data_IF_099637163207
#
_entry.id   IF_099637163207
#
_cell.length_a   1.000
_cell.length_b   1.000
_cell.length_c   1.000
_cell.angle_alpha   90.00
_cell.angle_beta   90.00
_cell.angle_gamma   90.00
#
_symmetry.space_group_name_H-M   'P 1'
#
loop_
_entity.id
_entity.type
_entity.pdbx_description
1 polymer ?
#
# COMPACT_ATOMS: atom_id res chain seq x y z
N UNK A 1 -83.14 -18.77 38.97
CA UNK A 1 -82.02 -19.39 39.68
C UNK A 1 -81.16 -19.80 38.08
N UNK A 2 -80.47 -18.87 37.67
CA UNK A 2 -79.71 -19.19 36.74
C UNK A 2 -77.96 -18.64 37.12
N UNK A 3 -77.07 -19.49 37.36
CA UNK A 3 -76.35 -18.94 37.54
C UNK A 3 -74.94 -19.03 36.02
N UNK A 4 -74.61 -17.58 36.22
CA UNK A 4 -73.31 -17.41 35.16
C UNK A 4 -72.37 -17.67 35.25
N UNK A 5 -71.76 -18.40 34.62
CA UNK A 5 -70.36 -18.97 34.57
C UNK A 5 -69.39 -17.99 33.63
N UNK A 6 -68.43 -17.28 34.65
CA UNK A 6 -67.16 -16.48 33.80
C UNK A 6 -66.41 -17.44 33.24
N UNK A 7 -66.00 -17.59 32.26
CA UNK A 7 -64.68 -18.16 31.33
C UNK A 7 -63.89 -16.98 31.72
N UNK A 8 -62.84 -17.36 32.54
CA UNK A 8 -61.66 -16.56 32.09
C UNK A 8 -60.61 -17.20 31.00
N UNK A 9 -60.52 -15.87 29.94
CA UNK A 9 -59.11 -16.53 29.10
C UNK A 9 -57.98 -16.00 29.68
N UNK A 10 -57.34 -16.77 29.71
CA UNK A 10 -55.77 -16.12 29.65
C UNK A 10 -55.21 -16.37 28.50
N UNK A 11 -54.59 -15.02 27.95
CA UNK A 11 -54.19 -14.77 26.85
C UNK A 11 -52.80 -15.12 27.12
N UNK A 12 -51.80 -15.97 26.56
CA UNK A 12 -50.40 -16.32 26.71
C UNK A 12 -49.90 -15.25 25.27
N UNK A 13 -48.98 -14.02 25.93
CA UNK A 13 -48.70 -13.55 24.81
C UNK A 13 -47.34 -14.52 24.35
N UNK A 14 -47.64 -14.52 23.13
CA UNK A 14 -46.09 -14.98 23.01
C UNK A 14 -45.12 -13.95 22.33
N UNK A 15 -44.17 -13.64 23.11
CA UNK A 15 -43.22 -12.56 22.53
C UNK A 15 -42.26 -12.82 21.85
N UNK A 16 -42.72 -12.99 20.25
CA UNK A 16 -41.32 -13.07 19.32
C UNK A 16 -40.34 -12.56 19.42
N UNK A 17 -39.43 -12.99 19.99
CA UNK A 17 -38.23 -12.32 19.86
C UNK A 17 -37.80 -12.57 18.02
N UNK A 18 -37.69 -11.48 17.16
CA UNK A 18 -37.06 -11.27 16.02
C UNK A 18 -35.54 -11.21 16.15
N UNK A 19 -34.47 -12.06 16.05
CA UNK A 19 -33.41 -11.81 16.16
C UNK A 19 -33.38 -11.01 14.72
N UNK A 20 -32.98 -9.83 14.70
CA UNK A 20 -32.59 -9.10 13.66
C UNK A 20 -31.48 -9.81 13.00
N UNK A 21 -31.12 -10.50 12.15
CA UNK A 21 -29.92 -10.69 11.96
C UNK A 21 -29.28 -9.20 11.16
N UNK A 22 -28.47 -9.20 12.28
CA UNK A 22 -27.54 -7.42 12.14
C UNK A 22 -27.29 -8.28 10.59
N UNK A 23 -27.21 -7.30 9.63
CA UNK A 23 -26.36 -7.39 8.63
C UNK A 23 -25.07 -7.13 8.48
N UNK A 24 -23.85 -8.17 8.16
CA UNK A 24 -22.21 -7.51 8.44
C UNK A 24 -22.11 -6.39 7.75
N UNK A 25 -21.89 -5.30 8.65
CA UNK A 25 -21.31 -3.97 8.01
C UNK A 25 -20.38 -4.02 7.11
N UNK A 26 -20.37 -3.71 5.31
CA UNK A 26 -19.77 -3.33 4.62
C UNK A 26 -18.05 -2.36 4.45
N UNK A 27 -17.01 -2.87 4.82
CA UNK A 27 -15.47 -1.99 5.00
C UNK A 27 -14.91 -1.88 3.98
N UNK A 28 -14.89 -1.09 2.80
CA UNK A 28 -13.90 -1.00 1.68
C UNK A 28 -12.48 -0.92 2.26
N UNK A 29 -12.19 -1.20 1.49
CA UNK A 29 -10.97 -1.63 1.26
C UNK A 29 -9.86 -0.63 0.09
N UNK A 30 -9.00 -0.04 -0.29
CA UNK A 30 -8.40 -0.03 -1.02
C UNK A 30 -6.77 -0.82 -1.31
N UNK A 31 -6.54 -1.20 -2.08
CA UNK A 31 -5.46 -1.67 -2.11
C UNK A 31 -4.58 -1.76 -3.61
N UNK A 32 -3.25 -1.98 -4.12
CA UNK A 32 -2.84 -2.09 -5.61
C UNK A 32 -2.51 -4.06 -5.47
N UNK A 33 -2.42 -3.61 -6.26
CA UNK A 33 -1.71 -5.29 -7.60
C UNK A 33 -0.34 -5.62 -6.72
N UNK A 34 0.26 -5.25 -5.95
CA UNK A 34 1.60 -5.69 -5.83
C UNK A 34 1.66 -6.94 -5.36
N UNK A 35 2.35 -7.94 -5.69
CA UNK A 35 1.96 -8.98 -4.86
C UNK A 35 3.58 -9.34 -3.67
N UNK A 36 2.10 -9.50 -2.91
CA UNK A 36 2.37 -9.38 -1.43
C UNK A 36 1.80 -10.40 -0.69
N UNK A 37 2.37 -11.13 0.75
CA UNK A 37 2.01 -12.09 1.32
C UNK A 37 0.13 -12.09 1.77
N UNK A 38 -0.33 -10.62 2.14
CA UNK A 38 -1.64 -10.29 2.18
C UNK A 38 -2.14 -10.89 1.30
N UNK A 39 -2.21 -10.81 -0.04
CA UNK A 39 -2.72 -11.25 -1.12
C UNK A 39 -3.71 -12.76 -1.34
N UNK A 40 -2.66 -13.58 -0.65
CA UNK A 40 -2.55 -14.99 -0.76
C UNK A 40 -3.82 -14.99 0.70
N UNK A 41 -3.90 -14.04 1.60
CA UNK A 41 -4.74 -13.75 2.81
C UNK A 41 -6.31 -13.35 2.30
N UNK A 42 -6.08 -12.29 1.45
CA UNK A 42 -7.03 -11.97 0.89
C UNK A 42 -7.96 -12.68 -0.42
N UNK A 43 -7.68 -13.69 -0.50
CA UNK A 43 -8.12 -15.07 -1.75
C UNK A 43 -8.94 -15.66 -0.37
N UNK A 44 -8.90 -15.43 1.24
CA UNK A 44 -9.72 -16.35 1.98
C UNK A 44 -10.85 -15.39 2.84
N UNK A 45 -11.25 -15.53 3.54
CA UNK A 45 -12.14 -15.02 4.57
C UNK A 45 -11.60 -14.27 5.64
N UNK A 46 -10.61 -14.78 6.32
CA UNK A 46 -9.90 -14.41 7.01
C UNK A 46 -9.74 -13.13 8.02
N UNK A 47 -9.78 -12.30 6.96
CA UNK A 47 -10.21 -10.72 7.33
C UNK A 47 -11.83 -10.51 8.05
N UNK A 48 -12.78 -11.07 6.86
CA UNK A 48 -14.21 -10.76 7.63
C UNK A 48 -14.21 -12.13 9.09
N UNK A 49 -13.61 -13.15 8.94
CA UNK A 49 -13.86 -13.97 10.24
C UNK A 49 -13.18 -13.21 11.41
N UNK A 50 -12.13 -12.39 11.82
CA UNK A 50 -11.54 -11.30 12.29
C UNK A 50 -11.80 -10.20 12.26
N UNK A 51 -12.43 -9.61 11.85
CA UNK A 51 -12.85 -8.14 12.05
C UNK A 51 -14.81 -8.22 11.96
N UNK A 52 -15.37 -9.41 11.66
CA UNK A 52 -16.67 -9.46 11.59
C UNK A 52 -17.27 -8.70 10.89
N UNK A 53 -16.59 -7.63 9.67
CA UNK A 53 -17.12 -6.82 8.61
C UNK A 53 -16.81 -7.82 7.26
N UNK A 54 -18.00 -7.60 6.52
CA UNK A 54 -18.31 -8.02 5.06
C UNK A 54 -16.94 -6.84 4.38
N UNK A 55 -16.01 -7.20 3.62
CA UNK A 55 -14.68 -6.89 2.87
C UNK A 55 -14.96 -6.78 1.64
N UNK A 56 -15.12 -5.53 0.86
CA UNK A 56 -14.78 -5.03 -0.59
C UNK A 56 -13.84 -4.05 -0.46
N UNK A 57 -12.58 -5.63 -1.14
CA UNK A 57 -11.49 -4.93 -2.05
C UNK A 57 -11.76 -4.28 -3.51
N UNK A 58 -11.10 -3.24 -3.35
CA UNK A 58 -11.01 -2.24 -4.22
C UNK A 58 -9.38 -1.75 -5.11
N UNK A 59 -9.22 -2.98 -5.80
CA UNK A 59 -7.83 -2.56 -6.63
C UNK A 59 -7.72 -0.86 -7.03
N UNK A 60 -6.36 -0.28 -7.17
CA UNK A 60 -6.37 1.01 -7.70
C UNK A 60 -4.81 0.65 -8.31
N UNK A 61 -4.69 1.92 -9.25
CA UNK A 61 -3.56 2.02 -9.71
C UNK A 61 -2.59 3.09 -9.58
N UNK A 62 -2.82 4.22 -9.16
CA UNK A 62 -2.33 4.79 -7.96
C UNK A 62 -2.47 5.27 -6.81
N UNK A 63 -1.28 5.74 -5.79
CA UNK A 63 -1.89 6.44 -4.45
C UNK A 63 -2.60 7.80 -4.95
N UNK A 64 -2.59 8.15 -5.66
CA UNK A 64 -3.09 9.50 -6.00
C UNK A 64 -5.24 9.44 -6.10
N UNK A 65 -5.28 8.21 -6.99
CA UNK A 65 -6.56 7.84 -6.83
C UNK A 65 -7.39 7.14 -5.27
N UNK A 66 -6.29 6.69 -4.43
CA UNK A 66 -6.31 5.93 -3.38
C UNK A 66 -6.70 7.65 -2.65
N UNK A 67 -5.97 8.47 -2.63
CA UNK A 67 -6.49 9.62 -1.68
C UNK A 67 -7.75 10.19 -1.69
N UNK A 68 -8.15 10.30 -3.29
CA UNK A 68 -9.01 11.17 -3.87
C UNK A 68 -10.50 9.69 -3.23
N UNK A 69 -10.52 8.62 -3.15
CA UNK A 69 -11.30 7.60 -2.80
C UNK A 69 -11.49 7.41 -1.14
N UNK A 70 -10.51 7.89 -0.76
CA UNK A 70 -10.50 8.55 0.94
C UNK A 70 -11.24 10.12 1.37
N UNK A 71 -10.52 11.06 0.43
CA UNK A 71 -11.07 12.25 0.54
C UNK A 71 -13.04 12.49 0.44
N UNK A 72 -13.10 11.93 -0.59
CA UNK A 72 -14.59 11.44 -0.55
C UNK A 72 -15.65 10.41 0.68
N UNK A 73 -14.92 9.71 1.34
CA UNK A 73 -15.05 8.75 2.59
C UNK A 73 -15.50 7.54 1.98
N UNK A 74 -15.35 7.23 0.24
CA UNK A 74 -15.59 5.93 -0.36
C UNK A 74 -14.94 4.90 0.39
N UNK A 75 -13.64 5.15 0.98
CA UNK A 75 -12.54 4.12 1.28
C UNK A 75 -12.44 4.59 2.58
N UNK A 76 -12.37 3.78 4.10
CA UNK A 76 -12.28 4.01 4.74
C UNK A 76 -10.66 3.59 5.53
N UNK A 77 -10.45 2.37 4.38
CA UNK A 77 -8.97 1.40 5.24
C UNK A 77 -8.32 1.60 3.31
N UNK A 78 -6.93 2.00 3.56
CA UNK A 78 -6.20 2.28 2.35
C UNK A 78 -5.04 1.66 2.25
N UNK A 79 -4.31 1.10 1.70
CA UNK A 79 -2.94 1.02 1.35
C UNK A 79 -2.84 2.08 0.28
N UNK A 80 -1.38 2.97 1.38
CA UNK A 80 -0.51 4.42 0.50
C UNK A 80 0.75 4.04 0.58
N UNK A 81 1.67 4.65 -0.50
CA UNK A 81 2.93 4.62 -0.37
C UNK A 81 2.91 6.12 0.10
N UNK A 82 4.57 6.06 0.98
CA UNK A 82 5.17 7.34 1.60
C UNK A 82 5.02 8.42 1.30
N UNK A 83 5.25 8.58 -0.57
CA UNK A 83 4.89 9.75 -1.09
C UNK A 83 3.60 10.08 -1.17
N UNK A 84 2.56 9.47 -1.67
CA UNK A 84 1.13 9.50 -1.80
C UNK A 84 0.44 9.89 -0.25
N UNK A 85 1.27 9.38 0.70
CA UNK A 85 0.37 9.57 2.34
C UNK A 85 1.16 11.02 2.78
N UNK A 86 2.12 11.15 2.43
CA UNK A 86 2.71 12.83 2.70
C UNK A 86 2.18 13.84 1.68
N UNK A 87 1.49 14.08 0.71
CA UNK A 87 0.50 14.15 -0.63
C UNK A 87 -0.90 14.60 0.64
N UNK A 88 -1.61 13.39 0.82
CA UNK A 88 -2.66 13.24 1.27
C UNK A 88 -2.96 14.00 2.60
N UNK A 89 -1.49 13.74 3.78
CA UNK A 89 -1.60 14.70 5.10
C UNK A 89 -1.64 16.01 4.51
N UNK A 90 -0.94 16.41 3.84
CA UNK A 90 -0.53 17.99 3.26
C UNK A 90 -1.74 18.96 2.88
N UNK A 91 -2.46 17.74 1.61
CA UNK A 91 -3.65 18.40 1.37
C UNK A 91 -4.90 18.24 2.56
N UNK A 92 -4.92 18.07 3.99
CA UNK A 92 -5.48 18.17 4.87
C UNK A 92 -6.73 16.65 4.94
N UNK A 93 -6.12 15.74 4.06
CA UNK A 93 -7.27 14.25 4.31
C UNK A 93 -7.04 13.80 5.52
N UNK A 94 -8.51 13.15 5.75
CA UNK A 94 -8.44 12.86 7.32
C UNK A 94 -7.70 11.58 7.63
N UNK A 95 -7.03 11.08 8.05
CA UNK A 95 -6.27 9.87 7.50
C UNK A 95 -5.08 9.14 8.80
N UNK A 96 -5.00 8.24 9.35
CA UNK A 96 -3.70 8.19 10.10
C UNK A 96 -3.36 6.91 9.30
N UNK A 97 -1.58 6.74 8.76
CA UNK A 97 -1.06 5.45 9.54
C UNK A 97 -1.04 4.60 10.16
N UNK A 98 -1.22 2.82 10.30
CA UNK A 98 -1.02 2.49 11.51
C UNK A 98 -0.47 1.21 11.81
N UNK A 99 0.26 0.85 10.50
CA UNK A 99 1.62 -0.11 10.12
C UNK A 99 1.58 0.03 8.91
N UNK A 100 3.18 -0.49 8.54
CA UNK A 100 3.85 -0.59 7.48
C UNK A 100 3.20 -1.36 6.96
N UNK A 101 3.02 -1.92 5.40
CA UNK A 101 2.71 -2.97 4.63
C UNK A 101 4.26 -3.64 4.22
N UNK A 102 4.98 -2.59 3.84
CA UNK A 102 6.37 -3.28 3.85
C UNK A 102 7.16 -2.06 3.61
N UNK A 103 8.58 -1.94 3.78
CA UNK A 103 9.85 -0.88 3.12
C UNK A 103 10.04 -1.55 1.94
N UNK A 104 9.77 0.08 0.93
CA UNK A 104 10.24 -0.82 -0.34
C UNK A 104 11.39 -0.90 -0.86
N UNK A 105 12.39 -1.32 -1.28
CA UNK A 105 13.38 -2.30 -2.36
C UNK A 105 13.89 -2.15 -3.20
N UNK A 106 14.14 -3.22 -3.69
CA UNK A 106 14.70 -3.40 -4.99
C UNK A 106 13.48 -3.81 -6.17
N UNK A 107 12.22 -4.33 -5.36
CA UNK A 107 11.01 -4.24 -6.58
C UNK A 107 10.71 -3.11 -6.77
N UNK A 108 11.24 -1.59 -6.25
CA UNK A 108 10.97 -0.54 -6.92
C UNK A 108 12.30 -0.30 -7.53
N UNK A 109 12.36 -0.24 -8.92
CA UNK A 109 13.90 0.09 -9.56
C UNK A 109 13.21 0.69 -10.48
N UNK A 110 14.54 1.99 -11.36
CA UNK A 110 14.93 2.58 -12.18
C UNK A 110 15.61 1.35 -13.68
N UNK A 111 14.73 1.07 -14.25
CA UNK A 111 15.01 0.37 -15.65
C UNK A 111 15.61 0.98 -16.80
N UNK A 112 17.02 0.48 -17.12
CA UNK A 112 17.03 1.40 -18.90
C UNK A 112 16.68 0.30 -19.79
N UNK A 113 16.38 0.73 -21.02
CA UNK A 113 16.23 -0.34 -22.31
C UNK A 113 17.81 -0.46 -22.67
N UNK A 114 17.85 -1.50 -22.74
CA UNK A 114 19.29 -2.23 -23.47
C UNK A 114 20.20 -1.35 -24.64
N UNK A 115 19.13 -1.34 -25.31
CA UNK A 115 19.49 -0.49 -26.24
C UNK A 115 19.40 0.98 -25.91
N UNK A 116 19.27 1.96 -24.79
CA UNK A 116 19.25 3.45 -24.55
C UNK A 116 20.20 3.42 -24.02
N UNK A 117 21.57 2.78 -24.45
CA UNK A 117 23.07 3.69 -23.76
C UNK A 117 22.86 3.87 -22.36
N UNK A 118 22.01 3.41 -21.64
CA UNK A 118 22.19 4.41 -19.88
C UNK A 118 22.62 2.45 -19.62
N UNK A 119 23.97 3.26 -18.59
CA UNK A 119 24.54 2.23 -17.90
C UNK A 119 24.89 2.72 -16.40
N UNK A 120 24.05 4.25 -15.89
CA UNK A 120 24.06 4.81 -14.80
C UNK A 120 23.42 5.76 -14.78
N UNK A 121 22.93 6.31 -13.52
CA UNK A 121 22.29 7.52 -13.56
C UNK A 121 22.17 8.78 -14.02
N UNK A 122 24.00 8.85 -14.06
CA UNK A 122 24.56 9.97 -14.80
C UNK A 122 24.27 9.99 -16.31
N UNK A 123 24.09 9.05 -16.69
CA UNK A 123 23.80 8.57 -18.56
C UNK A 123 22.17 9.36 -18.22
N UNK A 124 21.36 9.34 -17.44
CA UNK A 124 19.79 9.72 -17.73
C UNK A 124 19.82 11.68 -18.21
N UNK A 125 21.08 12.19 -18.21
CA UNK A 125 20.78 13.40 -18.76
C UNK A 125 20.21 13.42 -20.59
N UNK A 126 19.01 14.21 -20.60
CA UNK A 126 18.35 13.84 -22.01
C UNK A 126 17.70 13.04 -21.98
N UNK A 127 17.59 11.85 -21.52
CA UNK A 127 17.18 11.14 -21.57
C UNK A 127 15.30 10.48 -21.34
N UNK A 128 14.62 9.91 -22.11
CA UNK A 128 13.51 9.90 -21.84
C UNK A 128 13.01 8.72 -20.73
N UNK A 129 12.65 9.42 -19.09
CA UNK A 129 12.28 8.97 -17.88
C UNK A 129 11.19 8.90 -17.75
N UNK A 130 10.26 7.44 -17.78
CA UNK A 130 9.02 7.92 -17.42
C UNK A 130 8.84 7.01 -15.66
N UNK A 131 7.82 8.16 -15.30
CA UNK A 131 7.25 7.54 -14.14
C UNK A 131 5.94 8.42 -13.15
N UNK A 132 5.37 7.38 -12.41
CA UNK A 132 4.00 7.35 -12.44
C UNK A 132 4.48 8.86 -11.21
N UNK A 133 3.98 10.18 -11.25
CA UNK A 133 4.56 11.12 -10.71
C UNK A 133 3.61 11.77 -9.64
N UNK A 134 4.16 11.57 -8.46
CA UNK A 134 3.83 11.61 -7.13
C UNK A 134 3.72 10.16 -6.50
N UNK A 135 4.29 9.45 -6.78
CA UNK A 135 4.70 7.87 -6.15
C UNK A 135 5.68 7.84 -5.47
N UNK A 136 6.27 6.91 -4.36
CA UNK A 136 7.18 6.61 -4.23
C UNK A 136 8.08 6.06 -5.21
N UNK A 137 8.34 5.67 -6.28
CA UNK A 137 9.23 5.54 -7.60
C UNK A 137 9.79 6.97 -7.75
N UNK A 138 8.92 7.92 -8.20
CA UNK A 138 9.16 9.15 -8.70
C UNK A 138 10.09 10.21 -7.42
N UNK A 139 9.71 9.85 -6.22
CA UNK A 139 10.52 10.64 -4.74
C UNK A 139 12.11 9.85 -4.98
N UNK A 140 11.99 8.25 -5.22
CA UNK A 140 13.01 7.36 -5.73
C UNK A 140 14.45 8.11 -6.83
N UNK A 141 13.24 8.19 -7.50
CA UNK A 141 14.05 8.67 -9.48
C UNK A 141 14.62 9.99 -9.08
N UNK A 142 13.96 11.02 -8.40
CA UNK A 142 14.54 12.32 -7.94
C UNK A 142 15.45 12.13 -6.98
N UNK A 143 15.40 11.47 -6.28
CA UNK A 143 16.36 11.10 -4.76
C UNK A 143 18.02 10.29 -6.06
N UNK A 144 17.47 9.39 -6.95
CA UNK A 144 18.79 9.01 -7.42
C UNK A 144 19.29 10.05 -8.76
N UNK A 145 18.53 10.70 -9.80
CA UNK A 145 18.88 11.50 -10.35
C UNK A 145 20.31 12.83 -9.34
N UNK A 146 19.47 13.26 -8.09
CA UNK A 146 20.11 14.32 -7.22
C UNK A 146 21.54 13.52 -6.37
N UNK A 147 21.70 12.73 -6.29
CA UNK A 147 22.96 11.83 -6.26
C UNK A 147 23.65 11.93 -6.90
N UNK A 148 23.32 11.50 -8.06
CA UNK A 148 24.06 11.80 -9.70
C UNK A 148 24.61 13.12 -10.29
N UNK A 149 24.28 14.19 -9.15
CA UNK A 149 24.48 15.76 -9.61
C UNK A 149 24.00 15.81 -9.91
N UNK A 150 22.71 15.31 -10.83
CA UNK A 150 21.86 15.86 -11.64
C UNK A 150 20.40 17.17 -11.38
N UNK A 151 19.86 17.70 -12.11
CA UNK A 151 18.73 17.96 -11.37
C UNK A 151 17.43 17.12 -12.75
N UNK A 152 16.14 17.68 -12.49
CA UNK A 152 14.99 17.44 -13.09
C UNK A 152 14.60 18.22 -14.36
N UNK A 153 15.78 19.22 -14.33
CA UNK A 153 15.72 19.86 -15.69
C UNK A 153 16.76 19.25 -16.93
N UNK A 154 17.60 18.26 -16.18
CA UNK A 154 18.53 17.61 -17.26
C UNK A 154 18.06 16.06 -17.90
N UNK A 155 16.52 16.14 -17.13
CA UNK A 155 16.23 14.77 -17.60
C UNK A 155 14.67 14.97 -18.37
N UNK A 156 14.73 14.22 -19.08
CA UNK A 156 12.90 14.39 -19.64
C UNK A 156 12.18 13.31 -18.82
N UNK A 157 11.61 14.00 -17.68
CA UNK A 157 10.58 13.15 -16.95
C UNK A 157 9.06 13.19 -17.64
N UNK A 158 8.73 12.09 -17.84
CA UNK A 158 7.24 11.87 -18.09
C UNK A 158 5.87 11.54 -17.42
N UNK A 159 5.37 12.03 -17.22
CA UNK A 159 4.33 11.71 -15.59
C UNK A 159 3.48 10.43 -16.83
N UNK A 160 3.57 9.47 -16.42
CA UNK A 160 2.33 8.62 -16.81
C UNK A 160 1.85 7.10 -15.84
N UNK A 161 1.22 6.64 -15.42
CA UNK A 161 0.34 5.35 -15.17
C UNK A 161 1.39 3.72 -15.73
N UNK A 162 1.24 2.74 -14.69
CA UNK A 162 2.17 1.41 -15.22
C UNK A 162 1.46 1.11 -16.06
N UNK A 163 0.32 1.10 -16.58
CA UNK A 163 -0.52 0.30 -17.97
C UNK A 163 0.49 1.01 -19.42
N UNK A 164 0.41 2.29 -18.93
CA UNK A 164 0.83 3.43 -20.14
C UNK A 164 2.48 3.13 -20.35
N UNK A 165 3.03 2.82 -19.08
CA UNK A 165 4.70 2.96 -18.83
C UNK A 165 5.21 1.10 -19.81
N UNK A 166 4.05 0.79 -19.21
CA UNK A 166 4.70 -0.82 -20.42
C UNK A 166 4.22 -0.90 -22.18
N UNK A 167 3.40 -0.05 -22.40
CA UNK A 167 2.91 0.54 -23.38
C UNK A 167 3.75 1.16 -24.16
N UNK A 168 4.22 2.10 -23.75
CA UNK A 168 5.20 2.97 -23.63
C UNK A 168 7.01 2.48 -24.31
N UNK A 169 7.22 1.32 -23.60
CA UNK A 169 8.45 0.55 -23.65
C UNK A 169 8.44 -0.37 -24.50
N UNK A 170 7.08 -0.68 -24.95
CA UNK A 170 7.36 -1.66 -26.17
C UNK A 170 7.32 -1.33 -27.85
N UNK A 171 6.92 0.06 -27.53
CA UNK A 171 7.29 1.31 -28.76
C UNK A 171 8.09 1.73 -28.55
N UNK A 172 8.99 1.51 -27.91
CA UNK A 172 10.29 2.61 -27.70
C UNK A 172 10.14 3.73 -27.63
N UNK A 173 9.30 4.49 -26.99
CA UNK A 173 8.67 5.95 -26.92
C UNK A 173 9.42 6.35 -24.90
N UNK A 174 10.18 5.28 -24.56
CA UNK A 174 10.79 5.99 -23.31
C UNK A 174 12.27 5.46 -23.76
N UNK A 175 13.00 5.72 -22.42
CA UNK A 175 14.71 4.98 -22.39
C UNK A 175 14.76 4.41 -21.78
N UNK A 176 14.03 5.04 -20.05
CA UNK A 176 14.23 4.20 -19.12
C UNK A 176 12.63 4.64 -18.41
N UNK A 177 12.34 3.35 -17.19
CA UNK A 177 11.07 4.08 -16.22
C UNK A 177 12.02 3.75 -14.49
N UNK A 178 11.27 4.41 -14.02
CA UNK A 178 11.77 4.08 -11.97
C UNK A 178 9.84 3.35 -11.84
N UNK A 179 10.57 2.38 -12.10
CA UNK A 179 8.36 1.46 -11.82
C UNK A 179 8.75 -0.02 -10.64
N UNK A 180 7.65 -0.45 -10.38
CA UNK A 180 7.09 -1.83 -8.99
C UNK A 180 6.49 -2.51 -10.95
N UNK A 181 6.42 -3.44 -9.68
CA UNK A 181 5.87 -5.31 -10.46
C UNK A 181 4.26 -4.59 -10.68
N UNK A 182 3.58 -5.33 -11.61
CA UNK A 182 4.31 -6.35 -12.58
C UNK A 182 5.23 -5.54 -13.67
N UNK A 183 4.88 -4.53 -13.49
CA UNK A 183 5.53 -3.68 -14.85
C UNK A 183 6.81 -3.91 -14.89
N UNK A 184 7.25 -3.14 -13.63
CA UNK A 184 9.20 -3.68 -13.34
C UNK A 184 9.41 -4.88 -14.04
N UNK A 185 8.94 -5.80 -13.48
CA UNK A 185 9.36 -7.77 -14.24
C UNK A 185 8.82 -7.37 -15.89
N UNK A 186 8.09 -6.94 -15.93
CA UNK A 186 8.30 -7.06 -17.96
C UNK A 186 9.27 -6.20 -18.37
N UNK A 187 9.69 -5.10 -17.68
CA UNK A 187 10.83 -4.16 -18.41
C UNK A 187 12.13 -4.91 -18.41
N UNK A 188 12.50 -5.55 -17.43
CA UNK A 188 13.66 -6.36 -17.36
C UNK A 188 13.89 -7.56 -18.04
N UNK A 189 12.28 -8.10 -18.59
CA UNK A 189 12.97 -8.97 -20.00
C UNK A 189 13.49 -8.68 -20.88
N UNK A 190 13.69 -6.73 -21.28
CA UNK A 190 14.47 -6.36 -22.19
C UNK A 190 15.32 -5.13 -21.99
N UNK A 191 15.19 -4.83 -20.66
CA UNK A 191 16.13 -3.57 -19.88
C UNK A 191 17.56 -4.27 -18.86
N UNK A 192 17.94 -3.27 -18.37
CA UNK A 192 18.53 -3.51 -16.94
C UNK A 192 18.16 -2.70 -16.19
N UNK A 193 18.33 -3.03 -14.98
CA UNK A 193 17.84 -2.40 -13.77
C UNK A 193 19.46 -1.57 -13.15
N UNK A 194 19.48 -0.60 -12.66
CA UNK A 194 19.90 0.83 -12.94
C UNK A 194 20.37 1.06 -11.48
N UNK A 195 19.10 1.59 -10.76
CA UNK A 195 19.76 1.54 -9.40
C UNK A 195 17.93 1.01 -8.64
N UNK A 196 17.97 0.72 -7.37
CA UNK A 196 16.56 0.04 -7.07
C UNK A 196 16.51 1.44 -5.50
N UNK A 197 15.09 0.99 -5.15
CA UNK A 197 15.02 2.30 -3.99
C UNK A 197 15.51 1.77 -2.96
N UNK A 198 16.01 0.52 -2.47
CA UNK A 198 17.09 0.55 -1.81
C UNK A 198 18.36 1.10 -1.49
N UNK A 199 18.65 1.44 -3.02
CA UNK A 199 19.83 2.25 -2.89
C UNK A 199 19.57 3.77 -2.96
N UNK A 200 18.67 4.48 -3.07
CA UNK A 200 17.92 5.44 -3.13
C UNK A 200 17.66 5.94 -1.44
N UNK A 201 17.15 4.68 -0.94
CA UNK A 201 17.36 4.99 0.80
C UNK A 201 18.49 5.20 1.62
N UNK A 202 19.14 4.08 0.97
CA UNK A 202 20.83 4.39 1.74
C UNK A 202 21.27 6.06 1.71
N UNK A 203 20.83 6.83 0.24
CA UNK A 203 20.72 8.11 -0.24
C UNK A 203 20.48 9.24 0.52
N UNK A 204 19.74 8.84 1.23
CA UNK A 204 18.02 9.60 2.30
C UNK A 204 16.67 9.76 1.68
N UNK A 205 16.22 9.05 0.48
CA UNK A 205 15.12 8.97 0.03
C UNK A 205 14.44 7.15 0.45
N UNK A 206 14.56 7.08 1.55
CA UNK A 206 13.74 5.79 2.00
C UNK A 206 11.92 5.94 1.51
N UNK A 207 11.66 4.82 1.15
CA UNK A 207 10.48 4.53 0.92
C UNK A 207 9.71 3.52 0.93
N UNK A 208 8.53 3.51 1.47
CA UNK A 208 7.64 2.47 2.45
C UNK A 208 6.46 2.20 1.74
N UNK A 209 4.93 1.05 1.45
CA UNK A 209 4.15 1.02 1.75
C UNK A 209 3.31 1.34 3.08
N UNK A 210 2.36 2.07 3.77
CA UNK A 210 1.97 1.44 4.94
C UNK A 210 0.48 1.41 4.46
N UNK A 211 -0.61 0.67 5.46
CA UNK A 211 -1.92 0.58 5.62
C UNK A 211 -2.42 2.06 6.57
N UNK A 212 -3.35 2.72 6.10
CA UNK A 212 -3.90 3.87 6.67
C UNK A 212 -5.71 3.95 6.54
N UNK A 213 -5.77 4.58 7.76
CA UNK A 213 -7.71 4.63 8.01
C UNK A 213 -7.76 5.63 8.31
N UNK A 214 -8.89 6.10 7.76
CA UNK A 214 -9.79 7.34 8.57
C UNK A 214 -9.87 7.29 9.97
N UNK A 215 -9.57 8.69 10.05
CA UNK A 215 -9.36 8.94 11.79
C UNK A 215 -10.43 8.67 12.52
N UNK A 216 -11.46 9.02 11.82
CA UNK A 216 -12.86 8.79 12.87
C UNK A 216 -13.00 7.23 12.83
N UNK A 217 -13.32 6.30 11.89
CA UNK A 217 -13.26 5.31 11.24
C UNK A 217 -12.43 4.50 12.19
N UNK A 218 -11.53 4.83 12.64
CA UNK A 218 -10.15 4.28 14.07
C UNK A 218 -10.54 3.98 14.86
N UNK A 219 -11.08 5.43 15.30
CA UNK A 219 -11.50 5.39 16.81
C UNK A 219 -12.96 4.84 17.21
N UNK A 220 -13.55 5.08 15.97
CA UNK A 220 -14.87 3.83 16.53
C UNK A 220 -14.25 2.23 16.93
N UNK A 221 -13.90 2.15 15.53
CA UNK A 221 -13.73 0.70 15.20
C UNK A 221 -12.38 -0.01 15.65
N UNK A 222 -11.29 0.90 17.07
CA UNK A 222 -10.47 0.18 17.15
C UNK A 222 -9.91 -1.17 17.48
N UNK A 223 -11.05 -1.95 18.07
CA UNK A 223 -10.58 -3.41 17.55
C UNK A 223 -10.50 -4.14 16.67
N UNK A 224 -11.42 -3.79 15.54
CA UNK A 224 -11.24 -4.17 14.43
C UNK A 224 -10.19 -4.02 13.81
N UNK A 225 -9.50 -2.98 13.75
CA UNK A 225 -7.98 -2.39 13.02
C UNK A 225 -6.87 -2.90 13.75
N UNK A 226 -7.16 -3.72 15.24
CA UNK A 226 -5.90 -4.39 15.87
C UNK A 226 -6.22 -5.87 15.13
N UNK A 227 -7.76 -6.21 14.95
CA UNK A 227 -7.53 -7.56 14.34
C UNK A 227 -7.60 -7.25 12.62
N UNK A 228 -7.58 -6.44 12.32
CA UNK A 228 -7.29 -6.65 10.99
C UNK A 228 -5.63 -6.56 10.67
N UNK A 229 -5.08 -5.63 11.57
CA UNK A 229 -3.23 -5.83 11.53
C UNK A 229 -3.06 -6.98 12.11
N UNK A 230 -3.48 -7.89 12.85
CA UNK A 230 -3.08 -9.02 13.16
C UNK A 230 -2.84 -9.76 11.92
N UNK A 231 -4.40 -9.96 10.82
CA UNK A 231 -4.05 -10.64 9.98
C UNK A 231 -2.86 -10.45 8.94
N UNK A 232 -2.77 -9.15 9.14
CA UNK A 232 -2.02 -8.74 8.09
C UNK A 232 -0.62 -9.35 8.81
N UNK A 233 -0.31 -9.13 10.00
CA UNK A 233 1.02 -9.67 10.01
C UNK A 233 0.87 -11.26 10.37
N UNK A 234 -0.31 -11.70 10.47
CA UNK A 234 -0.10 -13.39 10.01
C UNK A 234 0.42 -13.72 8.89
N UNK A 235 -0.06 -13.22 7.45
CA UNK A 235 0.33 -13.35 6.36
C UNK A 235 1.86 -12.75 5.99
N UNK A 236 2.71 -11.79 6.66
CA UNK A 236 3.63 -11.74 6.67
C UNK A 236 4.45 -12.62 7.44
N UNK A 237 4.47 -13.19 8.50
CA UNK A 237 4.87 -13.95 9.41
C UNK A 237 5.16 -15.18 8.50
N UNK A 238 4.04 -15.96 7.85
CA UNK A 238 3.52 -16.70 7.37
C UNK A 238 5.01 -17.09 5.81
N UNK A 239 5.22 -15.85 5.26
CA UNK A 239 6.57 -16.10 4.69
C UNK A 239 7.68 -15.59 5.03
N UNK A 240 7.49 -14.87 6.27
CA UNK A 240 9.16 -14.89 6.63
C UNK A 240 9.31 -16.09 7.56
N UNK A 241 8.94 -17.00 7.79
CA UNK A 241 9.15 -18.09 9.00
C UNK A 241 9.96 -19.07 7.67
N UNK A 242 9.30 -19.19 6.37
CA UNK A 242 10.05 -20.37 5.89
C UNK A 242 10.12 -19.66 4.33
N UNK A 243 10.40 -18.40 4.09
CA UNK A 243 10.57 -17.91 2.49
C UNK A 243 10.95 -18.81 1.68
N UNK A 244 11.69 -19.81 1.84
CA UNK A 244 12.53 -21.27 0.60
C UNK A 244 10.96 -21.62 -0.14
N UNK A 245 9.74 -21.97 1.12
CA UNK A 245 8.95 -22.66 0.63
C UNK A 245 7.84 -21.86 -0.43
N UNK A 246 7.88 -20.46 -0.05
CA UNK A 246 7.55 -19.56 -1.22
C UNK A 246 7.55 -19.84 -2.59
N UNK A 247 7.71 -20.99 -3.11
CA UNK A 247 8.13 -21.10 -4.75
C UNK A 247 6.46 -21.01 -5.67
N UNK A 248 6.81 -21.38 -7.34
CA UNK A 248 6.14 -20.90 -7.91
C UNK A 248 4.62 -22.27 -8.07
N UNK A 249 4.99 -23.30 -7.47
CA UNK A 249 3.62 -24.35 -6.66
C UNK A 249 3.27 -24.00 -5.54
N UNK A 250 3.74 -23.06 -4.54
CA UNK A 250 3.28 -22.90 -3.35
C UNK A 250 1.90 -22.55 -3.45
N UNK A 251 0.89 -22.93 -2.86
CA UNK A 251 -0.66 -22.66 -2.81
C UNK A 251 -1.04 -20.99 -2.56
N UNK A 252 0.02 -20.45 -1.54
CA UNK A 252 -0.03 -19.10 -1.53
C UNK A 252 0.70 -17.78 -2.71
N UNK A 253 1.06 -18.68 -3.22
CA UNK A 253 2.02 -17.39 -4.77
C UNK A 253 0.97 -17.76 -5.53
N UNK A 254 0.41 -18.93 -5.88
CA UNK A 254 -0.70 -18.93 -6.94
C UNK A 254 -2.04 -18.50 -6.37
N UNK A 255 -2.12 -18.45 -5.42
CA UNK A 255 -3.14 -17.42 -4.79
C UNK A 255 -3.17 -16.03 -4.94
N UNK A 256 -1.78 -15.55 -4.63
CA UNK A 256 -1.62 -13.89 -4.99
C UNK A 256 -1.35 -13.83 -6.66
N UNK A 257 -0.80 -15.32 -7.44
CA UNK A 257 -0.69 -14.72 -9.04
C UNK A 257 -1.96 -14.61 -9.30
N UNK A 258 -3.44 -15.63 -8.76
CA UNK A 258 -4.71 -15.67 -9.28
C UNK A 258 -4.74 -13.92 -9.01
N UNK A 259 -5.10 -13.49 -7.95
CA UNK A 259 -5.43 -11.70 -7.66
C UNK A 259 -5.10 -11.08 -8.27
N UNK A 260 -3.49 -10.91 -8.51
CA UNK A 260 -2.66 -9.56 -8.91
C UNK A 260 -2.13 -9.79 -10.41
N UNK A 261 -2.37 -10.78 -11.08
CA UNK A 261 -2.03 -11.43 -12.47
C UNK A 261 -1.03 -11.36 -12.68
N UNK A 262 0.21 -11.17 -11.12
CA UNK A 262 1.64 -11.60 -11.95
C UNK A 262 1.93 -13.06 -12.11
N UNK A 263 2.84 -13.25 -12.70
CA UNK A 263 3.25 -14.57 -13.37
C UNK A 263 3.47 -15.37 -12.17
N UNK A 264 3.14 -16.56 -11.38
CA UNK A 264 3.35 -17.52 -10.35
C UNK A 264 5.14 -17.74 -10.04
N UNK A 265 5.74 -17.76 -10.89
CA UNK A 265 7.29 -17.96 -11.36
C UNK A 265 7.75 -16.87 -11.01
N UNK A 266 7.29 -15.12 -11.26
CA UNK A 266 7.91 -14.48 -10.62
C UNK A 266 8.20 -13.84 -9.29
N UNK A 267 6.41 -14.42 -8.53
CA UNK A 267 6.52 -13.95 -7.45
C UNK A 267 7.26 -14.04 -6.26
N UNK A 268 8.10 -15.20 -6.41
CA UNK A 268 9.22 -15.26 -5.20
C UNK A 268 10.23 -14.80 -5.26
N UNK A 269 10.75 -13.89 -6.52
CA UNK A 269 11.95 -13.04 -6.70
C UNK A 269 11.43 -11.37 -6.45
N UNK A 270 10.01 -11.19 -6.43
CA UNK A 270 9.07 -10.05 -6.39
C UNK A 270 9.13 -9.84 -4.76
N UNK A 271 8.28 -10.94 -3.97
CA UNK A 271 8.62 -10.84 -2.57
C UNK A 271 10.23 -10.62 -1.94
N UNK A 272 11.26 -11.18 -2.55
CA UNK A 272 12.73 -10.70 -2.27
C UNK A 272 12.54 -9.39 -2.17
N UNK A 273 12.37 -8.72 -3.09
CA UNK A 273 12.67 -7.01 -3.51
C UNK A 273 11.65 -6.63 -2.07
N UNK A 274 11.17 -6.96 -1.56
CA UNK A 274 10.32 -6.45 -0.26
C UNK A 274 10.83 -6.59 0.90
N UNK A 275 10.71 -5.86 1.85
CA UNK A 275 11.66 -5.72 3.49
C UNK A 275 10.31 -5.51 4.08
N UNK A 276 9.61 -6.86 4.53
CA UNK A 276 8.30 -7.24 4.99
C UNK A 276 8.69 -6.72 7.03
N UNK A 277 8.06 -5.97 7.98
CA UNK A 277 8.60 -5.81 9.12
C UNK A 277 7.33 -6.77 10.50
N UNK A 278 8.14 -7.35 11.08
CA UNK A 278 6.93 -7.62 11.87
C UNK A 278 6.53 -6.76 12.89
N UNK A 279 5.03 -6.86 13.04
CA UNK A 279 4.08 -5.98 14.08
C UNK A 279 5.20 -5.84 15.12
N UNK A 280 5.65 -6.52 15.90
CA UNK A 280 6.39 -6.27 17.21
C UNK A 280 7.74 -5.52 16.83
N UNK A 281 8.30 -5.36 15.59
CA UNK A 281 9.50 -4.58 15.56
C UNK A 281 9.02 -3.30 14.87
N UNK A 282 7.33 -3.33 14.00
CA UNK A 282 7.04 -1.93 14.00
C UNK A 282 6.95 -0.45 14.70
N UNK A 283 6.53 -0.54 15.80
CA UNK A 283 6.49 0.47 16.67
C UNK A 283 7.21 1.09 17.77
N UNK A 284 8.49 0.85 17.24
CA UNK A 284 9.65 1.57 17.55
C UNK A 284 10.12 2.71 16.29
N UNK A 285 11.26 3.30 17.21
CA UNK A 285 11.52 4.46 16.61
C UNK A 285 12.72 4.41 15.11
N UNK A 286 12.89 3.26 14.73
CA UNK A 286 13.16 3.13 13.18
C UNK A 286 11.92 2.96 12.53
N UNK A 287 10.91 2.45 13.05
CA UNK A 287 9.67 2.67 11.80
C UNK A 287 8.76 3.56 11.81
N UNK A 288 7.69 3.24 12.40
CA UNK A 288 5.79 3.91 12.59
C UNK A 288 6.51 4.88 13.84
N UNK A 289 7.49 4.88 14.71
CA UNK A 289 8.31 6.12 15.47
C UNK A 289 8.88 7.32 14.82
N UNK A 290 9.66 6.70 13.82
CA UNK A 290 9.91 7.61 12.47
C UNK A 290 9.14 7.98 11.22
N UNK A 291 7.81 7.53 11.18
CA UNK A 291 7.27 7.70 10.10
C UNK A 291 7.27 9.23 9.74
N UNK A 292 6.56 10.14 10.78
CA UNK A 292 6.78 11.51 10.87
C UNK A 292 7.43 12.26 9.89
N UNK A 293 8.49 11.97 10.79
CA UNK A 293 9.67 12.31 9.79
C UNK A 293 10.03 12.26 8.14
N UNK A 294 9.68 10.85 8.32
CA UNK A 294 9.84 10.49 6.86
C UNK A 294 9.08 11.35 5.88
N UNK A 295 8.04 11.08 6.31
CA UNK A 295 6.77 12.14 5.03
C UNK A 295 6.87 13.56 5.25
N UNK A 296 7.33 14.06 6.68
CA UNK A 296 8.02 15.53 6.49
C UNK A 296 9.04 15.86 5.56
N UNK A 297 9.74 15.34 5.59
CA UNK A 297 11.15 14.72 4.43
C UNK A 297 10.52 14.99 2.77
N UNK A 298 9.93 13.93 2.61
CA UNK A 298 9.16 13.60 1.27
C UNK A 298 8.25 15.02 0.87
N UNK A 299 7.65 15.41 2.11
CA UNK A 299 6.51 16.75 2.01
C UNK A 299 7.34 18.22 1.10
N UNK A 300 8.60 18.09 2.36
CA UNK A 300 9.17 19.24 2.13
C UNK A 300 9.92 19.13 0.55
N UNK A 301 10.64 17.90 -0.07
CA UNK A 301 11.11 17.32 -1.37
C UNK A 301 9.92 18.01 -2.33
N UNK A 302 8.76 17.26 -2.20
CA UNK A 302 7.69 17.36 -3.11
C UNK A 302 7.39 18.69 -3.23
N UNK A 303 7.08 20.00 -1.88
CA UNK A 303 6.98 21.26 -2.50
C UNK A 303 8.35 21.86 -3.13
N UNK A 304 9.31 21.41 -2.71
CA UNK A 304 10.54 22.09 -3.63
C UNK A 304 10.47 21.76 -4.93
N UNK A 305 10.05 20.55 -4.82
CA UNK A 305 9.67 20.17 -6.39
C UNK A 305 8.33 20.73 -7.43
N UNK A 306 7.65 21.36 -6.65
CA UNK A 306 6.47 22.34 -7.26
C UNK A 306 5.49 21.28 -7.41
N UNK A 307 5.32 19.98 -6.57
CA UNK A 307 4.63 19.38 -6.28
C UNK A 307 3.34 18.96 -5.59
N UNK A 308 3.72 19.81 -4.46
CA UNK A 308 2.82 20.48 -3.62
C UNK A 308 2.60 21.52 -3.10
N UNK A 309 1.33 22.43 -2.95
CA UNK A 309 1.56 23.68 -2.52
C UNK A 309 1.99 23.57 -0.72
N UNK A 310 1.11 23.34 -0.16
CA UNK A 310 1.48 23.14 1.44
C UNK A 310 2.11 22.05 2.07
N UNK A 311 2.39 22.28 3.21
CA UNK A 311 3.71 21.41 3.95
C UNK A 311 2.88 21.78 5.54
N UNK A 312 2.64 20.15 5.93
CA UNK A 312 2.50 20.89 7.57
C UNK A 312 3.64 20.75 8.39
N UNK A 313 3.52 21.81 9.41
CA UNK A 313 4.86 21.82 10.53
C UNK A 313 5.28 20.37 11.32
N UNK A 314 4.11 19.30 11.46
CA UNK A 314 4.02 18.38 12.01
C UNK A 314 3.26 17.21 11.61
N UNK A 315 3.90 15.88 10.94
CA UNK A 315 3.14 14.76 10.75
C UNK A 315 3.01 13.99 11.51
N UNK A 316 2.92 13.89 12.55
CA UNK A 316 2.43 12.76 13.64
C UNK A 316 1.29 12.95 14.24
N UNK A 317 0.59 13.55 13.71
CA UNK A 317 -0.79 13.30 13.78
C UNK A 317 -1.62 12.13 12.97
N UNK A 318 -0.79 12.21 12.15
CA UNK A 318 -0.65 11.24 10.65
C UNK A 318 -0.43 10.03 11.07
N UNK A 319 -0.15 9.77 12.25
CA UNK A 319 0.86 8.06 12.56
C UNK A 319 0.36 7.81 13.95
N UNK A 320 -0.45 6.72 13.65
CA UNK A 320 -1.53 5.89 15.22
C UNK A 320 -0.67 4.87 15.25
N UNK A 321 0.59 4.53 15.96
CA UNK A 321 1.26 3.77 16.69
C UNK A 321 0.54 2.67 17.70
N UNK A 322 -0.76 3.08 18.05
CA UNK A 322 -1.41 2.50 18.85
C UNK A 322 -2.07 1.16 18.56
N UNK A 323 -2.41 0.97 17.12
CA UNK A 323 -3.12 -0.07 16.95
C UNK A 323 -1.85 -1.06 16.45
N UNK A 324 -0.70 -0.79 16.26
CA UNK A 324 0.61 -1.45 15.78
C UNK A 324 0.73 -2.43 16.97
N UNK A 325 0.75 -1.15 18.38
CA UNK A 325 1.44 -1.93 19.56
C UNK A 325 0.73 -3.05 19.94
N UNK A 326 -0.78 -2.35 19.95
CA UNK A 326 -2.07 -3.54 20.57
C UNK A 326 -1.56 -4.79 19.71
N UNK A 327 -1.93 -4.65 18.59
CA UNK A 327 -1.64 -5.81 17.66
C UNK A 327 -0.48 -6.72 17.94
N UNK A 328 0.63 -6.16 18.10
CA UNK A 328 1.47 -6.58 19.00
C UNK A 328 1.78 -7.44 19.87
N UNK A 329 0.56 -7.69 20.62
CA UNK A 329 0.57 -8.64 22.24
C UNK A 329 -0.20 -9.24 21.75
#
# INVERSE_FOLDING_TARGET
>A
MTKLFKSMMIGTAAMALTASAAMAETMVIATFSDPTPMNAVRATDAFTKATGWDIEWRVFNSGTDVIAAMASGDVKVAELGSSPLAIAASQGVDLQMFMLSYAIGESESLIAHNDSGIASVEDLKGKRVAVPVGSTAHYSLMGAIAHAGLTEADVQIISMPPDQIAAAWDQGNIDAAFIWPPVQTKLLETGTRIVGADKTAEWGYPTFNAWTVDTEFAAENKETMVAFAKVMDAANQAYLSDKAAWTADNASVMAIADITGAGADQIPEILQGYTFIPLKDQAGDKWLGNAANVMKSTADFLKAAGRIDTVVDDYSAFVNTEIAAEASK
#
